data_IF_428784189342
#
_entry.id   IF_428784189342
#
_cell.length_a   1.000
_cell.length_b   1.000
_cell.length_c   1.000
_cell.angle_alpha   90.00
_cell.angle_beta   90.00
_cell.angle_gamma   90.00
#
_symmetry.space_group_name_H-M   'P 1'
#
loop_
_entity.id
_entity.type
_entity.pdbx_description
1 polymer ?
#
# COMPACT_ATOMS: atom_id res chain seq x y z
N UNK A 1 -18.23 -18.43 6.27
CA UNK A 1 -17.26 -19.28 5.79
C UNK A 1 -16.51 -17.82 5.83
N UNK A 2 -16.98 -16.65 4.88
CA UNK A 2 -16.18 -15.36 4.73
C UNK A 2 -15.72 -14.61 5.74
N UNK A 3 -16.89 -14.28 6.38
CA UNK A 3 -16.32 -13.98 8.20
C UNK A 3 -15.17 -14.23 8.87
N UNK A 4 -14.98 -15.67 8.84
CA UNK A 4 -13.65 -16.21 8.93
C UNK A 4 -12.25 -15.73 8.40
N UNK A 5 -12.83 -15.65 6.82
CA UNK A 5 -11.81 -14.73 6.22
C UNK A 5 -11.03 -13.70 6.32
N UNK A 6 -11.89 -12.84 6.56
CA UNK A 6 -11.46 -11.17 6.94
C UNK A 6 -11.09 -11.26 8.79
N UNK A 7 -11.64 -12.15 9.62
CA UNK A 7 -10.65 -12.06 11.06
C UNK A 7 -9.48 -12.93 10.89
N UNK A 8 -9.02 -13.63 9.71
CA UNK A 8 -7.83 -13.81 9.48
C UNK A 8 -6.50 -12.93 9.16
N UNK A 9 -7.49 -12.57 8.14
CA UNK A 9 -6.86 -11.25 7.49
C UNK A 9 -6.18 -10.01 8.03
N UNK A 10 -7.65 -9.71 9.01
CA UNK A 10 -7.02 -9.03 10.18
C UNK A 10 -6.23 -9.21 11.31
N UNK A 11 -5.82 -10.37 11.61
CA UNK A 11 -5.29 -10.71 12.37
C UNK A 11 -3.55 -10.97 11.65
N UNK A 12 -3.66 -11.10 10.63
CA UNK A 12 -2.05 -11.87 9.84
C UNK A 12 -1.76 -10.49 9.68
N UNK A 13 -2.78 -8.92 9.39
CA UNK A 13 -1.96 -8.08 8.66
C UNK A 13 -1.80 -7.30 9.52
N UNK A 14 -2.49 -7.34 11.03
CA UNK A 14 -2.07 -6.39 11.84
C UNK A 14 -0.85 -7.32 12.78
N UNK A 15 -0.68 -8.15 12.56
CA UNK A 15 0.71 -9.19 13.31
C UNK A 15 1.69 -8.85 12.30
N UNK A 16 1.57 -8.69 11.24
CA UNK A 16 2.85 -8.29 9.72
C UNK A 16 3.18 -7.02 10.58
N UNK A 17 2.04 -6.14 10.37
CA UNK A 17 2.12 -4.52 10.83
C UNK A 17 2.81 -4.02 11.79
N UNK A 18 2.72 -4.96 12.85
CA UNK A 18 3.13 -4.48 13.88
C UNK A 18 4.87 -5.48 13.77
N UNK A 19 5.30 -6.32 13.33
CA UNK A 19 6.46 -6.78 13.59
C UNK A 19 7.19 -6.03 13.24
N UNK A 20 6.74 -5.81 11.75
CA UNK A 20 7.38 -4.81 10.88
C UNK A 20 7.61 -3.57 11.15
N UNK A 21 7.01 -2.87 11.51
CA UNK A 21 7.39 -1.51 12.23
C UNK A 21 8.48 -1.46 13.70
N UNK A 22 8.21 -3.03 14.53
CA UNK A 22 8.90 -3.50 15.77
C UNK A 22 10.59 -3.27 14.65
N UNK A 23 10.63 -3.97 13.66
CA UNK A 23 11.72 -4.66 13.55
C UNK A 23 12.36 -3.11 12.69
N UNK A 24 11.34 -2.11 11.80
CA UNK A 24 12.13 -0.98 11.24
C UNK A 24 12.61 0.39 12.49
N UNK A 25 11.89 -0.06 13.56
CA UNK A 25 11.95 0.62 14.95
C UNK A 25 13.72 0.68 15.51
N UNK A 26 14.25 -0.77 15.18
CA UNK A 26 15.59 -0.77 15.44
C UNK A 26 16.84 -0.80 14.67
N UNK A 27 16.30 -0.26 13.44
CA UNK A 27 17.23 -0.33 12.39
C UNK A 27 17.77 1.35 12.59
N UNK A 28 18.81 1.75 12.80
CA UNK A 28 19.45 2.83 12.52
C UNK A 28 19.11 3.74 11.93
N UNK A 29 19.42 3.36 10.34
CA UNK A 29 18.99 3.51 9.25
C UNK A 29 17.89 3.99 8.76
N UNK A 30 17.39 4.72 8.54
CA UNK A 30 15.71 5.77 7.86
C UNK A 30 15.68 4.72 6.52
N UNK A 31 16.38 4.59 5.84
CA UNK A 31 16.18 3.78 4.61
C UNK A 31 15.79 2.46 4.67
N UNK A 32 16.96 1.54 5.71
CA UNK A 32 16.45 0.47 5.37
C UNK A 32 15.50 -0.19 6.78
N UNK A 33 15.27 1.12 7.75
CA UNK A 33 14.26 0.75 8.73
C UNK A 33 12.62 1.23 7.26
N UNK A 34 12.53 2.21 6.73
CA UNK A 34 10.98 2.48 5.51
C UNK A 34 10.95 0.82 4.63
N UNK A 35 12.51 0.35 4.43
CA UNK A 35 12.35 -0.60 3.33
C UNK A 35 11.59 -2.25 4.19
N UNK A 36 12.46 -1.97 5.24
CA UNK A 36 11.76 -3.27 6.25
C UNK A 36 10.48 -3.10 7.20
N UNK A 37 9.94 -1.61 6.49
CA UNK A 37 8.25 -1.28 7.45
C UNK A 37 7.38 -1.84 6.02
N UNK A 38 7.73 -0.84 4.82
CA UNK A 38 6.90 -1.17 3.56
C UNK A 38 6.81 -2.29 2.92
N UNK A 39 7.78 -2.90 2.78
CA UNK A 39 8.11 -3.96 1.88
C UNK A 39 7.17 -5.14 2.26
N UNK A 40 7.70 -5.74 3.58
CA UNK A 40 6.27 -6.96 3.73
C UNK A 40 5.37 -6.95 4.36
N UNK A 41 4.80 -5.21 4.79
CA UNK A 41 3.35 -4.94 4.48
C UNK A 41 2.46 -4.74 3.07
N UNK A 42 3.58 -4.00 2.31
CA UNK A 42 2.41 -3.75 1.29
C UNK A 42 2.53 -5.33 0.25
N UNK A 43 3.43 -5.95 0.16
CA UNK A 43 3.67 -7.64 -0.61
C UNK A 43 2.85 -8.48 0.15
N UNK A 44 3.14 -9.06 1.43
CA UNK A 44 2.76 -9.87 2.06
C UNK A 44 0.99 -9.67 2.56
N UNK A 45 0.36 -8.80 3.13
CA UNK A 45 -0.65 -8.54 2.98
C UNK A 45 -1.00 -8.77 1.89
N UNK A 46 -1.30 -8.36 0.85
CA UNK A 46 -1.79 -7.89 -0.50
C UNK A 46 -1.70 -9.80 -1.37
N UNK A 47 -0.79 -10.07 -0.91
CA UNK A 47 -0.73 -11.20 -1.34
C UNK A 47 -1.85 -12.33 -0.80
N UNK A 48 -1.88 -12.23 0.80
CA UNK A 48 -2.85 -13.16 1.17
C UNK A 48 -4.02 -12.75 1.05
N UNK A 49 -4.24 -11.54 1.28
CA UNK A 49 -5.72 -10.91 0.65
C UNK A 49 -6.29 -11.36 -0.52
N UNK A 50 -5.70 -11.95 -1.62
CA UNK A 50 -5.34 -12.27 -2.81
C UNK A 50 -6.04 -13.73 -3.15
N UNK A 51 -5.31 -14.25 -2.39
CA UNK A 51 -5.33 -15.57 -2.27
C UNK A 51 -6.54 -16.06 -1.46
N UNK A 52 -6.83 -15.51 -0.18
CA UNK A 52 -7.78 -16.05 0.70
C UNK A 52 -9.15 -15.58 -0.19
N UNK A 53 -9.12 -14.82 -1.45
CA UNK A 53 -10.16 -14.47 -2.67
C UNK A 53 -10.50 -15.26 -3.60
N UNK A 54 -9.51 -15.79 -4.06
CA UNK A 54 -8.90 -16.27 -5.27
C UNK A 54 -9.23 -17.63 -4.91
N UNK A 55 -8.62 -18.31 -4.13
CA UNK A 55 -8.25 -19.18 -3.65
C UNK A 55 -7.13 -19.80 -4.17
N UNK A 56 -6.33 -19.40 -5.17
CA UNK A 56 -5.39 -19.42 -6.12
C UNK A 56 -4.12 -18.61 -6.02
N UNK A 57 -3.15 -19.60 -5.98
CA UNK A 57 -1.85 -18.45 -5.56
C UNK A 57 -1.07 -17.89 -6.55
N UNK A 58 -1.29 -18.56 -7.80
CA UNK A 58 -0.61 -18.47 -9.10
C UNK A 58 -1.51 -17.00 -9.86
N UNK A 59 -3.22 -17.30 -9.56
CA UNK A 59 -3.74 -16.16 -10.36
C UNK A 59 -3.56 -15.07 -9.15
N UNK A 60 -3.40 -15.48 -7.94
CA UNK A 60 -3.21 -14.03 -7.29
C UNK A 60 -1.95 -13.25 -7.80
N UNK A 61 -1.09 -14.08 -7.95
CA UNK A 61 0.52 -13.21 -8.48
C UNK A 61 -0.07 -12.24 -9.25
N UNK A 62 -0.48 -13.02 -10.24
CA UNK A 62 -0.67 -12.71 -11.84
C UNK A 62 -1.53 -11.29 -11.94
N UNK A 63 -3.00 -11.45 -11.09
CA UNK A 63 -3.98 -10.44 -10.59
C UNK A 63 -3.06 -9.21 -10.25
N UNK A 64 -2.15 -9.64 -8.95
CA UNK A 64 -1.96 -8.24 -7.87
C UNK A 64 -0.82 -7.20 -8.79
N UNK A 65 0.27 -8.17 -9.31
CA UNK A 65 1.28 -7.44 -9.05
C UNK A 65 1.20 -6.47 -10.58
N UNK A 66 1.02 -6.61 -11.71
CA UNK A 66 0.53 -5.75 -12.34
C UNK A 66 -0.39 -4.38 -11.91
N UNK A 67 -1.84 -4.44 -11.15
CA UNK A 67 -2.13 -3.51 -10.59
C UNK A 67 -1.66 -3.05 -9.20
N UNK A 68 -0.11 -3.32 -8.15
CA UNK A 68 0.23 -2.98 -7.63
C UNK A 68 1.46 -1.83 -8.36
N UNK A 69 1.66 -2.26 -9.41
CA UNK A 69 2.60 -1.37 -10.30
C UNK A 69 2.05 0.01 -10.50
N UNK A 70 0.83 0.14 -11.11
CA UNK A 70 -0.12 1.46 -11.31
C UNK A 70 -0.47 2.11 -10.23
N UNK A 71 -0.74 1.45 -9.06
CA UNK A 71 -1.11 1.94 -7.39
C UNK A 71 0.06 2.30 -7.19
N UNK A 72 1.40 2.29 -7.31
CA UNK A 72 2.34 3.39 -7.23
C UNK A 72 2.48 4.21 -7.38
N UNK A 73 2.09 4.95 -8.40
CA UNK A 73 1.77 6.09 -9.13
C UNK A 73 0.60 6.96 -7.99
N UNK A 74 -0.39 6.83 -7.67
CA UNK A 74 -1.21 7.98 -6.72
C UNK A 74 -0.38 7.96 -5.68
N UNK A 75 0.70 6.76 -4.80
CA UNK A 75 1.31 6.46 -3.64
C UNK A 75 3.02 7.98 -3.84
N UNK A 76 2.89 7.27 -4.57
CA UNK A 76 4.49 8.45 -4.82
C UNK A 76 3.70 9.76 -5.40
N UNK A 77 2.47 10.32 -5.73
CA UNK A 77 1.94 11.61 -5.59
C UNK A 77 1.65 11.84 -4.74
N UNK A 78 1.39 11.04 -3.89
CA UNK A 78 1.06 11.54 -1.82
C UNK A 78 2.33 11.42 -1.19
N UNK A 79 3.59 10.78 -1.23
CA UNK A 79 4.51 10.79 -0.65
C UNK A 79 4.98 12.30 -1.44
N UNK A 80 5.22 12.31 -2.85
CA UNK A 80 5.97 13.53 -3.55
C UNK A 80 5.15 14.88 -2.63
N UNK A 81 3.72 14.68 -2.76
CA UNK A 81 2.86 16.29 -2.23
C UNK A 81 3.14 16.34 -0.83
N UNK A 82 3.50 15.47 0.01
CA UNK A 82 3.39 15.52 1.76
C UNK A 82 4.89 16.01 1.92
N UNK A 83 5.96 15.06 1.07
CA UNK A 83 7.22 15.87 1.62
C UNK A 83 7.33 17.60 0.64
N UNK A 84 6.88 17.92 0.20
CA UNK A 84 6.73 18.86 -0.76
C UNK A 84 6.27 20.42 0.31
N UNK A 85 5.07 19.70 0.93
CA UNK A 85 4.65 20.89 1.62
C UNK A 85 4.46 20.82 2.97
N UNK A 86 4.96 19.75 3.89
CA UNK A 86 4.93 19.80 5.15
C UNK A 86 5.70 20.81 5.85
N UNK A 87 7.08 21.06 4.91
CA UNK A 87 7.45 22.97 5.83
C UNK A 87 6.51 23.82 5.40
N UNK A 88 5.83 24.01 4.81
CA UNK A 88 5.00 25.19 4.85
C UNK A 88 4.09 24.95 4.92
N UNK A 89 3.04 24.23 5.07
CA UNK A 89 1.81 24.06 6.06
C UNK A 89 1.38 23.09 7.37
N UNK A 90 2.44 22.72 7.79
CA UNK A 90 3.05 21.47 8.74
C UNK A 90 2.67 20.11 8.33
N UNK A 91 2.86 19.36 9.44
CA UNK A 91 2.56 17.44 8.80
C UNK A 91 1.45 17.40 8.98
N UNK A 92 0.33 17.55 9.74
CA UNK A 92 -1.34 17.25 9.74
C UNK A 92 -1.72 17.46 8.06
N UNK A 93 -1.65 19.28 8.06
CA UNK A 93 -1.77 19.34 6.77
C UNK A 93 -1.18 18.57 5.57
N UNK A 94 -0.12 18.44 5.42
CA UNK A 94 0.29 17.50 4.05
C UNK A 94 0.13 16.66 4.02
N UNK A 95 -0.40 15.92 5.07
CA UNK A 95 -0.73 14.59 5.27
C UNK A 95 -2.20 14.26 4.74
N UNK A 96 -3.16 15.49 5.10
CA UNK A 96 -4.56 15.58 4.46
C UNK A 96 -4.51 16.01 2.74
N UNK A 97 -3.77 17.13 3.04
CA UNK A 97 -3.38 17.69 1.21
C UNK A 97 -2.91 16.09 0.03
N UNK A 98 -2.03 15.20 0.77
CA UNK A 98 -1.38 14.70 0.16
C UNK A 98 -2.23 12.90 0.17
N UNK A 99 -3.27 13.28 0.75
CA UNK A 99 -4.26 12.26 0.63
C UNK A 99 -5.51 12.48 -0.32
N UNK A 100 -5.78 14.29 -0.42
CA UNK A 100 -6.45 14.55 -1.36
C UNK A 100 -5.69 14.13 -2.76
N UNK A 101 -4.41 14.87 -3.09
CA UNK A 101 -3.57 14.49 -4.14
C UNK A 101 -3.85 13.23 -4.42
N UNK A 102 -3.88 11.84 -3.61
CA UNK A 102 -3.87 10.52 -3.64
C UNK A 102 -5.14 9.97 -4.92
N UNK A 103 -6.33 10.59 -3.95
CA UNK A 103 -7.85 10.20 -4.54
C UNK A 103 -7.45 10.45 -5.67
N UNK A 104 -7.15 12.06 -6.27
CA UNK A 104 -7.30 12.71 -7.49
C UNK A 104 -6.56 12.49 -8.53
N UNK A 105 -5.27 11.63 -8.20
CA UNK A 105 -4.85 10.99 -8.88
C UNK A 105 -5.55 9.20 -9.17
N UNK A 106 -5.73 8.44 -8.40
CA UNK A 106 -6.65 7.23 -8.38
C UNK A 106 -7.91 7.53 -9.32
N UNK A 107 -8.82 9.02 -9.69
CA UNK A 107 -9.56 9.41 -10.32
C UNK A 107 -9.41 9.21 -11.62
N UNK A 108 -8.26 10.18 -11.77
CA UNK A 108 -7.71 9.91 -13.35
C UNK A 108 -7.50 8.90 -13.88
N UNK A 109 -6.93 7.91 -13.14
CA UNK A 109 -5.97 7.11 -13.35
C UNK A 109 -7.45 6.25 -14.21
N UNK A 110 -8.42 5.71 -12.95
CA UNK A 110 -9.87 5.29 -13.72
C UNK A 110 -10.49 5.59 -14.93
N UNK A 111 -10.22 6.86 -15.27
CA UNK A 111 -11.20 7.75 -16.05
C UNK A 111 -10.24 7.91 -17.28
N UNK A 112 -8.70 7.54 -17.08
CA UNK A 112 -7.49 7.42 -18.38
C UNK A 112 -7.58 6.03 -19.28
N UNK A 113 -7.78 5.40 -18.61
CA UNK A 113 -8.39 3.77 -18.84
C UNK A 113 -6.98 2.55 -18.74
N UNK A 114 -5.76 3.49 -18.05
CA UNK A 114 -4.68 2.43 -17.68
C UNK A 114 -4.86 1.21 -16.80
N UNK A 115 -5.95 1.41 -16.48
CA UNK A 115 -6.50 0.00 -15.63
C UNK A 115 -6.84 -1.08 -16.98
N UNK A 116 -7.21 -1.03 -18.00
CA UNK A 116 -7.66 -1.83 -18.95
C UNK A 116 -5.87 -2.32 -19.82
N UNK A 117 -4.69 -1.90 -19.68
CA UNK A 117 -3.87 -2.37 -19.81
C UNK A 117 -3.12 -3.32 -18.87
N UNK A 118 -3.76 -3.93 -17.67
CA UNK A 118 -3.33 -4.57 -16.94
C UNK A 118 -4.37 -5.82 -15.87
N UNK A 119 -5.63 -4.90 -16.43
CA UNK A 119 -6.97 -6.50 -16.38
C UNK A 119 -6.77 -7.49 -17.69
#
# INVERSE_FOLDING_TARGET
>A
METIKYILVFLISGALVTASVYLGAVIKDPFYAALIIFLPIITMTSVIFTYLFTGDSELSIKILYPNCVIALIPWLGYVFFTVMTYRFIGLIPSLLGGLLFYVLVMIGIKYSGLLKFVS
#
